data_IF_607119813748
#
_entry.id   IF_607119813748
#
_cell.length_a   1.000
_cell.length_b   1.000
_cell.length_c   1.000
_cell.angle_alpha   90.00
_cell.angle_beta   90.00
_cell.angle_gamma   90.00
#
_symmetry.space_group_name_H-M   'P 1'
#
loop_
_entity.id
_entity.type
_entity.pdbx_description
1 polymer ?
#
# COMPACT_ATOMS: atom_id res chain seq x y z
N UNK A 1 -1.87 -10.42 -13.98
CA UNK A 1 -1.15 -10.39 -12.47
C UNK A 1 -1.30 -12.06 -11.66
N UNK A 2 0.48 -12.12 -11.56
CA UNK A 2 0.41 -13.76 -10.80
C UNK A 2 0.23 -13.48 -9.74
N UNK A 3 0.00 -14.90 -8.90
CA UNK A 3 -0.41 -14.89 -7.19
C UNK A 3 0.40 -14.23 -6.74
N UNK A 4 0.18 -13.18 -5.85
CA UNK A 4 0.94 -12.80 -5.07
C UNK A 4 0.09 -12.50 -3.77
N UNK A 5 0.94 -12.75 -2.78
CA UNK A 5 0.70 -12.51 -0.72
C UNK A 5 1.05 -11.47 -0.46
N UNK A 6 0.80 -10.45 0.28
CA UNK A 6 1.15 -9.40 1.05
C UNK A 6 0.18 -9.27 2.28
N UNK A 7 0.95 -8.76 3.59
CA UNK A 7 -0.22 -8.60 4.69
C UNK A 7 -0.63 -7.12 4.98
N UNK A 8 -1.46 -6.97 5.35
CA UNK A 8 -2.15 -5.42 5.98
C UNK A 8 -1.85 -5.32 7.14
N UNK A 9 -1.63 -4.09 7.58
CA UNK A 9 -1.62 -3.38 8.52
C UNK A 9 -2.15 -3.62 9.81
N UNK A 10 -3.32 -4.34 9.38
CA UNK A 10 -4.09 -5.08 10.33
C UNK A 10 -3.53 -6.25 10.53
N UNK A 11 -3.06 -7.23 9.59
CA UNK A 11 -2.64 -8.37 9.83
C UNK A 11 -3.46 -9.34 9.08
N UNK A 12 -4.27 -8.81 8.31
CA UNK A 12 -5.08 -9.57 7.01
C UNK A 12 -4.20 -9.87 5.99
N UNK A 13 -4.60 -10.73 5.33
CA UNK A 13 -4.11 -11.07 3.72
C UNK A 13 -4.13 -10.96 2.72
N UNK A 14 -3.57 -9.89 2.08
CA UNK A 14 -3.95 -8.97 1.28
C UNK A 14 -3.06 -9.78 -0.04
N UNK A 15 -4.38 -9.88 -1.30
CA UNK A 15 -3.75 -10.82 -2.85
C UNK A 15 -4.42 -10.86 -3.80
N UNK A 16 -4.58 -11.05 -4.92
CA UNK A 16 -5.19 -10.80 -5.91
C UNK A 16 -6.57 -10.52 -6.37
N UNK A 17 -6.86 -11.45 -5.04
CA UNK A 17 -8.57 -11.63 -5.25
C UNK A 17 -9.33 -10.08 -4.39
N UNK A 18 -8.15 -8.86 -3.47
CA UNK A 18 -8.74 -7.89 -3.05
C UNK A 18 -8.58 -6.61 -3.75
N UNK A 19 -8.07 -6.83 -5.28
CA UNK A 19 -7.40 -6.18 -6.26
C UNK A 19 -8.71 -6.24 -7.44
N UNK A 20 -10.12 -7.25 -7.34
CA UNK A 20 -11.18 -7.45 -8.40
C UNK A 20 -12.29 -6.55 -8.08
N UNK A 21 -12.55 -5.74 -9.35
CA UNK A 21 -13.52 -4.98 -9.29
C UNK A 21 -13.07 -3.81 -8.50
N UNK A 22 -12.03 -3.42 -8.04
CA UNK A 22 -11.46 -2.29 -7.25
C UNK A 22 -10.52 -1.57 -8.13
N UNK A 23 -10.68 0.05 -8.48
CA UNK A 23 -9.34 0.71 -8.60
C UNK A 23 -8.53 0.70 -7.43
N UNK A 24 -7.48 0.12 -7.62
CA UNK A 24 -6.04 0.68 -6.77
C UNK A 24 -5.06 1.61 -6.65
N UNK A 25 -5.00 2.65 -6.27
CA UNK A 25 -3.93 3.57 -6.51
C UNK A 25 -2.57 2.38 -4.99
N UNK A 26 -1.67 2.23 -6.37
CA UNK A 26 -0.52 1.68 -5.03
C UNK A 26 0.71 2.13 -5.45
N UNK A 27 1.26 2.80 -3.93
CA UNK A 27 2.10 3.77 -3.47
C UNK A 27 3.40 3.12 -2.98
N UNK A 28 4.76 2.63 -3.69
CA UNK A 28 5.52 2.30 -3.03
C UNK A 28 6.55 3.12 -2.54
N UNK A 29 6.61 3.19 -1.12
CA UNK A 29 7.46 4.35 -0.73
C UNK A 29 8.37 3.55 0.82
N UNK A 30 9.34 4.18 1.45
CA UNK A 30 10.28 3.85 2.64
C UNK A 30 9.70 5.27 3.48
N UNK A 31 9.39 4.72 4.68
CA UNK A 31 9.24 6.28 5.78
C UNK A 31 10.80 6.36 6.11
N UNK A 32 11.28 7.56 6.16
CA UNK A 32 10.53 8.59 7.00
C UNK A 32 10.25 10.02 5.82
N UNK A 33 10.96 10.07 4.91
CA UNK A 33 11.53 11.61 4.28
C UNK A 33 10.30 11.99 3.32
N UNK A 34 9.87 10.68 2.34
CA UNK A 34 9.13 11.31 1.15
C UNK A 34 7.71 10.77 1.21
N UNK A 35 7.13 10.17 2.16
CA UNK A 35 5.81 9.61 2.55
C UNK A 35 4.95 11.24 2.32
N UNK A 36 5.17 11.53 3.62
CA UNK A 36 3.99 12.65 4.10
C UNK A 36 2.83 13.62 3.16
N UNK A 37 3.82 14.03 2.00
CA UNK A 37 3.89 14.78 0.74
C UNK A 37 2.79 14.16 -0.10
N UNK A 38 3.51 12.69 -0.31
CA UNK A 38 2.39 11.99 -1.86
C UNK A 38 0.80 11.51 -0.97
N UNK A 39 1.13 11.47 0.68
CA UNK A 39 0.13 10.46 0.99
C UNK A 39 -0.90 11.95 1.26
N UNK A 40 -0.61 12.83 1.59
CA UNK A 40 -1.52 13.97 2.11
C UNK A 40 -2.09 14.98 0.36
N UNK A 41 -1.60 14.81 -0.57
CA UNK A 41 -1.92 14.55 -2.04
C UNK A 41 -2.67 13.54 -2.48
N UNK A 42 -2.47 12.09 -1.99
CA UNK A 42 -3.63 11.29 -2.74
C UNK A 42 -4.99 11.28 -1.47
N UNK A 43 -4.73 12.16 -0.25
CA UNK A 43 -5.91 12.37 0.58
C UNK A 43 -6.67 13.13 -0.44
N UNK A 44 -5.98 14.38 -0.75
CA UNK A 44 -7.13 15.25 -1.37
C UNK A 44 -7.18 14.61 -2.66
N UNK A 45 -7.26 13.79 -3.15
CA UNK A 45 -7.88 12.97 -4.69
C UNK A 45 -8.53 12.60 -4.46
N UNK A 46 -8.27 11.31 -3.07
CA UNK A 46 -9.39 10.46 -2.13
C UNK A 46 -10.63 11.31 -2.29
N UNK A 47 -10.42 12.75 -1.55
CA UNK A 47 -11.78 13.29 -0.95
C UNK A 47 -12.44 13.93 -2.41
N UNK A 48 -12.12 14.18 -3.25
CA UNK A 48 -12.58 14.50 -4.60
C UNK A 48 -13.78 13.60 -5.10
N UNK A 49 -13.19 12.37 -4.58
CA UNK A 49 -13.99 11.30 -4.98
C UNK A 49 -15.57 11.51 -4.51
N UNK A 50 -16.99 10.72 -5.05
CA UNK A 50 -18.06 10.39 -4.16
C UNK A 50 -18.47 9.08 -3.32
N UNK A 51 -19.22 9.06 -2.69
CA UNK A 51 -19.16 7.62 -1.48
C UNK A 51 -18.81 6.58 -2.15
N UNK A 52 -19.53 6.56 -4.00
CA UNK A 52 -19.31 4.97 -4.31
C UNK A 52 -18.27 5.02 -4.96
N UNK A 53 -18.02 6.36 -5.86
CA UNK A 53 -16.05 6.04 -6.11
C UNK A 53 -15.29 6.00 -4.84
N UNK A 54 -15.58 5.94 -3.96
CA UNK A 54 -14.45 6.02 -2.96
C UNK A 54 -14.14 4.64 -2.26
N UNK A 55 -15.79 3.95 -2.51
CA UNK A 55 -15.70 2.46 -2.26
C UNK A 55 -15.54 1.20 -3.15
N UNK A 56 -15.11 1.86 -4.39
CA UNK A 56 -14.40 1.02 -5.37
C UNK A 56 -13.15 1.48 -5.24
N UNK A 57 -12.49 2.11 -4.74
CA UNK A 57 -10.81 2.52 -5.09
C UNK A 57 -10.36 2.45 -3.74
N UNK A 58 -8.77 1.23 -3.68
CA UNK A 58 -8.67 1.26 -2.86
C UNK A 58 -7.12 2.29 -2.67
N UNK A 59 -6.34 2.81 -1.45
CA UNK A 59 -5.32 3.58 -1.57
C UNK A 59 -4.66 2.62 -0.67
N UNK A 60 -3.65 1.89 -1.28
CA UNK A 60 -2.27 1.15 -0.92
C UNK A 60 -1.14 1.55 -0.61
N UNK A 61 -0.89 1.92 0.50
CA UNK A 61 0.93 2.24 0.93
C UNK A 61 1.69 0.91 0.98
N UNK A 62 2.59 0.90 0.18
CA UNK A 62 3.17 -0.80 0.28
C UNK A 62 4.78 -0.20 0.26
N UNK A 63 5.01 -1.08 1.84
CA UNK A 63 6.47 -0.58 2.52
C UNK A 63 7.33 -1.55 1.74
N UNK A 64 8.39 -1.17 1.37
CA UNK A 64 9.91 -1.69 0.72
C UNK A 64 10.71 -2.10 1.62
N UNK A 65 10.91 -1.83 2.68
CA UNK A 65 11.44 -2.08 4.15
C UNK A 65 10.64 -2.81 4.94
N UNK A 66 10.33 -4.07 5.22
CA UNK A 66 9.61 -4.78 6.20
C UNK A 66 10.50 -5.01 7.59
N UNK A 67 11.57 -4.79 7.42
CA UNK A 67 12.89 -4.24 8.77
C UNK A 67 12.85 -3.28 9.60
N UNK A 68 12.53 -1.74 9.11
CA UNK A 68 12.14 -0.98 9.94
C UNK A 68 10.80 -0.65 9.57
N UNK A 69 9.99 -1.03 8.72
CA UNK A 69 8.37 -0.33 8.66
C UNK A 69 7.29 -1.74 9.13
N UNK A 70 7.80 -1.71 10.51
CA UNK A 70 6.40 -2.76 10.97
C UNK A 70 4.64 -2.08 10.75
N UNK A 71 4.30 -3.28 10.82
CA UNK A 71 2.24 -3.14 10.68
C UNK A 71 2.29 -2.22 11.33
N UNK A 72 2.24 -2.37 12.99
CA UNK A 72 1.67 -1.28 13.40
C UNK A 72 2.16 0.16 13.46
N UNK A 73 2.88 0.11 13.20
CA UNK A 73 3.77 1.73 12.81
C UNK A 73 3.23 2.04 11.84
N UNK A 74 3.12 1.58 10.75
CA UNK A 74 2.22 2.00 9.06
C UNK A 74 1.03 1.85 9.81
N UNK A 75 0.33 1.36 10.12
CA UNK A 75 -1.18 1.48 10.27
C UNK A 75 -1.30 2.65 11.12
N UNK A 76 -0.57 3.33 12.13
CA UNK A 76 -0.61 4.50 13.04
C UNK A 76 -0.73 5.45 12.00
N UNK A 77 0.58 5.42 11.22
CA UNK A 77 1.09 6.34 10.24
C UNK A 77 0.03 6.76 9.64
N UNK A 78 -0.61 5.60 8.71
CA UNK A 78 -1.63 5.87 7.80
C UNK A 78 -3.12 6.31 8.22
N UNK A 79 -3.31 6.17 9.44
CA UNK A 79 -4.38 6.07 10.34
C UNK A 79 -4.54 7.88 10.16
N UNK A 80 -3.00 8.50 10.30
CA UNK A 80 -3.49 10.23 10.46
C UNK A 80 -3.64 11.29 9.39
N UNK A 81 -3.62 9.89 8.16
CA UNK A 81 -3.92 10.81 6.78
C UNK A 81 -5.49 10.27 6.08
N UNK A 82 -5.95 9.19 6.62
CA UNK A 82 -7.05 8.38 6.13
C UNK A 82 -7.50 7.21 6.92
N UNK A 83 -8.36 6.73 7.15
CA UNK A 83 -9.18 5.77 7.57
C UNK A 83 -9.40 4.99 6.60
N UNK A 84 -9.40 5.00 5.35
CA UNK A 84 -9.90 4.33 4.04
C UNK A 84 -8.08 3.52 3.77
N UNK A 85 -7.41 4.37 4.27
CA UNK A 85 -6.05 3.89 3.61
C UNK A 85 -5.34 2.53 3.43
N UNK A 86 -4.59 1.81 3.17
CA UNK A 86 -4.44 0.67 3.85
C UNK A 86 -2.61 0.57 3.12
N UNK A 87 -2.19 -0.20 4.35
CA UNK A 87 -0.28 -0.26 4.05
C UNK A 87 -0.57 -2.00 4.20
N UNK A 88 0.62 -2.05 3.29
CA UNK A 88 0.68 -3.44 2.94
C UNK A 88 2.15 -3.54 2.88
N UNK A 89 2.72 -4.61 3.94
CA UNK A 89 4.26 -5.05 3.96
C UNK A 89 4.21 -6.50 3.64
N UNK A 90 5.51 -7.25 3.68
CA UNK A 90 5.57 -8.78 3.36
C UNK A 90 7.22 -8.74 3.57
N UNK A 91 7.83 -10.07 3.19
CA UNK A 91 9.35 -10.16 2.92
C UNK A 91 9.62 -10.46 1.92
N UNK A 92 10.92 -9.89 1.89
CA UNK A 92 11.62 -9.01 0.45
C UNK A 92 11.23 -9.74 -0.73
N UNK A 93 10.73 -11.26 -0.63
CA UNK A 93 10.29 -11.97 -1.79
C UNK A 93 9.11 -12.04 -2.57
N UNK A 94 7.82 -11.71 -1.19
CA UNK A 94 6.70 -11.44 -1.40
C UNK A 94 6.38 -10.16 -2.25
N UNK A 95 7.29 -9.11 -1.65
CA UNK A 95 7.52 -7.74 -2.29
C UNK A 95 8.06 -7.57 -3.71
N UNK A 96 9.01 -8.31 -3.72
CA UNK A 96 10.06 -8.90 -4.91
C UNK A 96 8.69 -9.29 -6.16
N UNK A 97 7.88 -10.06 -5.96
CA UNK A 97 6.79 -10.87 -6.51
C UNK A 97 5.71 -10.07 -6.87
N UNK A 98 5.29 -9.21 -5.89
CA UNK A 98 4.27 -8.27 -6.31
C UNK A 98 4.96 -6.87 -7.03
N UNK A 99 6.06 -6.22 -6.71
CA UNK A 99 6.35 -5.24 -7.58
C UNK A 99 6.62 -5.16 -9.26
N UNK A 100 7.51 -7.14 -9.55
CA UNK A 100 7.40 -7.50 -10.40
C UNK A 100 5.95 -7.92 -11.46
N UNK A 101 5.17 -7.52 -10.48
CA UNK A 101 3.79 -8.17 -11.58
C UNK A 101 3.22 -7.09 -11.89
N UNK A 102 3.67 -6.00 -11.11
CA UNK A 102 3.04 -5.07 -11.53
C UNK A 102 4.15 -3.46 -12.38
N UNK A 103 4.98 -4.62 -13.37
CA UNK A 103 5.86 -3.74 -13.89
C UNK A 103 6.71 -3.02 -13.69
N UNK A 104 6.91 -2.88 -11.98
CA UNK A 104 8.34 -2.31 -11.42
C UNK A 104 9.74 -2.82 -11.22
N UNK A 105 10.53 -2.55 -10.83
CA UNK A 105 11.88 -3.45 -10.49
C UNK A 105 11.66 -2.90 -9.18
N UNK A 106 12.15 -4.31 -8.37
CA UNK A 106 12.74 -4.50 -7.17
C UNK A 106 14.15 -4.38 -6.75
N UNK A 107 15.05 -3.68 -5.92
CA UNK A 107 16.15 -3.89 -5.44
C UNK A 107 16.31 -3.93 -3.68
N UNK A 108 16.44 -4.97 -3.52
CA UNK A 108 16.75 -4.80 -1.74
C UNK A 108 17.61 -4.01 -1.17
N UNK A 109 17.27 -3.23 -0.53
CA UNK A 109 18.85 -2.21 0.43
C UNK A 109 19.32 -3.46 0.56
N UNK A 110 20.92 -2.92 0.51
CA UNK A 110 21.80 -3.94 1.62
C UNK A 110 21.99 -3.91 2.98
#
# INVERSE_FOLDING_TARGET
>A
MRPFRLTGSDGSEFSNANLRGHFSWAFFGFCPDICPTTLSQLKLAYNQLNPNEQKLTDVLFVSVDPTRDTSGRLRDYLRFFHSDFSALSGTGDQLKAFVFDVGGTFLPMP
#
